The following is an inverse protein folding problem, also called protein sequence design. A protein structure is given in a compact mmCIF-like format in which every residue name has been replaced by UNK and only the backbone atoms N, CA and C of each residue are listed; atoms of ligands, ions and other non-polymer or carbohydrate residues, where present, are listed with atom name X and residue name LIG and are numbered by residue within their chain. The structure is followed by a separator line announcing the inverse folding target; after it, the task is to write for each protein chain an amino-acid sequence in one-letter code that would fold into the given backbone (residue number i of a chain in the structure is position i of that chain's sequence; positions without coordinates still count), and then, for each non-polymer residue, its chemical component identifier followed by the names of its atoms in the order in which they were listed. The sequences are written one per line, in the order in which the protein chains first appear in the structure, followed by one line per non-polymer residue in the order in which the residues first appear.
data_IF_801375721500
#
_entry.id   IF_801375721500
#
_cell.length_a   1.000
_cell.length_b   1.000
_cell.length_c   1.000
_cell.angle_alpha   90.00
_cell.angle_beta   90.00
_cell.angle_gamma   90.00
#
_symmetry.space_group_name_H-M   'P 1'
#
loop_
_entity.id
_entity.type
_entity.pdbx_description
1 polymer ?
#
# COMPACT_ATOMS: atom_id res chain seq x y z
N UNK A 1 -18.19 -18.67 2.85
CA UNK A 1 -17.03 -18.70 2.95
C UNK A 1 -16.17 -17.66 3.70
N UNK A 2 -15.38 -17.61 4.10
CA UNK A 2 -14.19 -16.65 4.78
C UNK A 2 -13.12 -16.85 3.67
N UNK A 3 -13.64 -16.10 3.17
CA UNK A 3 -11.99 -15.48 1.81
C UNK A 3 -11.38 -14.85 2.63
N UNK A 4 -10.77 -15.93 2.58
CA UNK A 4 -8.86 -15.42 3.39
C UNK A 4 -8.05 -14.54 2.72
N UNK A 5 -8.28 -13.48 3.49
CA UNK A 5 -7.91 -12.01 2.44
C UNK A 5 -6.48 -12.45 2.22
N UNK A 6 -5.73 -12.65 0.95
CA UNK A 6 -4.43 -12.27 0.22
C UNK A 6 -3.82 -11.53 0.63
N UNK A 7 -3.10 -11.62 1.59
CA UNK A 7 -2.03 -10.55 1.99
C UNK A 7 -0.82 -10.37 0.52
N UNK A 8 -0.23 -9.32 0.46
CA UNK A 8 1.13 -9.77 -0.02
C UNK A 8 2.35 -9.05 1.08
N UNK A 9 3.53 -9.47 0.92
CA UNK A 9 4.70 -9.14 1.45
C UNK A 9 5.58 -8.11 0.59
N UNK A 10 6.29 -7.12 1.06
CA UNK A 10 6.99 -6.35 0.11
C UNK A 10 8.23 -6.09 1.45
N UNK A 11 9.52 -6.84 1.28
CA UNK A 11 10.10 -6.00 1.76
C UNK A 11 11.35 -4.98 1.52
N UNK A 12 11.38 -4.28 2.23
CA UNK A 12 12.07 -2.59 1.99
C UNK A 12 13.14 -2.85 2.93
N UNK A 13 14.20 -1.97 2.21
CA UNK A 13 15.59 -1.73 2.69
C UNK A 13 15.54 -0.25 2.84
N UNK A 14 14.96 -0.12 4.51
CA UNK A 14 15.09 1.39 4.83
C UNK A 14 14.78 1.02 6.32
N UNK A 15 15.51 1.77 7.02
CA UNK A 15 16.22 2.34 8.64
C UNK A 15 14.50 1.86 9.60
N UNK A 16 13.39 2.66 8.96
CA UNK A 16 12.32 3.24 9.79
C UNK A 16 11.47 1.52 9.24
N UNK A 17 11.45 1.44 8.07
CA UNK A 17 9.82 0.14 7.40
C UNK A 17 10.78 -1.41 7.00
N UNK A 18 10.64 -2.19 7.52
CA UNK A 18 11.28 -3.17 6.89
C UNK A 18 10.34 -4.03 6.39
N UNK A 19 9.11 -4.30 6.60
CA UNK A 19 8.08 -4.84 6.01
C UNK A 19 6.81 -4.23 5.60
N UNK A 20 6.23 -4.24 4.35
CA UNK A 20 4.82 -3.86 4.36
C UNK A 20 4.23 -5.33 4.09
N UNK A 21 2.85 -5.18 5.12
CA UNK A 21 1.64 -6.36 4.59
C UNK A 21 0.29 -5.81 4.23
N UNK A 22 0.05 -5.56 2.47
CA UNK A 22 -0.83 -5.20 2.03
C UNK A 22 -2.00 -6.26 1.66
N UNK A 23 -3.07 -5.78 1.34
CA UNK A 23 -4.06 -6.83 0.57
C UNK A 23 -3.77 -6.92 -0.58
N UNK A 24 -3.51 -8.04 -0.91
CA UNK A 24 -3.26 -8.31 -2.71
C UNK A 24 -4.13 -7.49 -3.92
N UNK A 25 -5.36 -7.25 -3.21
CA UNK A 25 -6.26 -6.18 -4.59
C UNK A 25 -6.00 -5.34 -4.54
N UNK A 26 -4.89 -4.60 -3.46
CA UNK A 26 -4.77 -3.11 -4.01
C UNK A 26 -3.93 -3.45 -5.26
N UNK A 27 -2.65 -4.06 -5.12
CA UNK A 27 -1.75 -4.52 -5.91
C UNK A 27 -2.01 -4.12 -7.35
N UNK A 28 -3.57 -4.68 -7.53
CA UNK A 28 -4.21 -4.96 -8.77
C UNK A 28 -4.62 -3.48 -9.82
N UNK A 29 -4.61 -2.16 -8.63
CA UNK A 29 -4.66 -0.85 -8.71
C UNK A 29 -3.90 -0.15 -8.86
N UNK A 30 -2.76 -0.58 -7.80
CA UNK A 30 -1.61 0.67 -7.84
C UNK A 30 -0.32 -0.57 -7.75
N UNK A 31 0.74 -0.70 -9.11
CA UNK A 31 1.92 -1.10 -8.92
C UNK A 31 2.79 -1.31 -7.70
N UNK A 32 3.64 -1.91 -7.22
CA UNK A 32 3.64 -2.04 -5.47
C UNK A 32 5.15 -1.50 -5.77
N UNK A 33 5.74 -0.91 -6.90
CA UNK A 33 7.08 0.35 -6.84
C UNK A 33 6.08 1.45 -6.41
N UNK A 34 5.13 2.25 -6.99
CA UNK A 34 4.46 3.61 -6.80
C UNK A 34 4.05 3.32 -5.44
N UNK A 35 3.06 2.09 -4.59
CA UNK A 35 2.88 1.79 -3.35
C UNK A 35 4.00 2.39 -2.42
N UNK A 36 5.38 1.39 -3.16
CA UNK A 36 6.70 1.40 -1.99
C UNK A 36 7.10 3.05 -1.75
N UNK A 37 7.14 3.76 -2.83
CA UNK A 37 6.96 5.35 -2.94
C UNK A 37 6.07 6.32 -2.14
N UNK A 38 5.20 5.91 -2.02
CA UNK A 38 3.67 6.50 -1.47
C UNK A 38 4.35 6.21 0.12
N UNK A 39 4.22 5.12 0.53
CA UNK A 39 4.91 4.71 1.72
C UNK A 39 5.76 5.74 2.36
N UNK A 40 7.01 5.26 1.49
CA UNK A 40 8.29 6.07 1.62
C UNK A 40 8.16 7.02 2.25
N UNK A 41 7.37 8.48 1.33
CA UNK A 41 7.50 9.87 1.36
C UNK A 41 5.86 10.26 2.11
N UNK A 42 5.34 9.77 1.66
CA UNK A 42 4.00 10.12 2.74
C UNK A 42 4.03 9.67 3.71
N UNK A 43 3.47 8.13 4.16
CA UNK A 43 3.48 7.68 5.54
C UNK A 43 4.88 7.48 6.48
N UNK A 44 5.93 7.25 5.85
CA UNK A 44 7.21 7.27 7.03
C UNK A 44 7.31 8.17 7.50
N UNK A 45 7.41 9.70 7.41
CA UNK A 45 7.40 10.97 8.36
C UNK A 45 6.48 10.87 9.65
N UNK A 46 5.30 9.76 9.78
CA UNK A 46 4.39 9.83 10.30
C UNK A 46 5.03 8.50 11.34
N UNK A 47 5.81 7.98 11.54
CA UNK A 47 6.12 6.21 11.88
C UNK A 47 7.36 6.84 12.99
N UNK A 48 7.51 6.45 13.93
CA UNK A 48 9.07 5.97 14.71
C UNK A 48 9.56 4.51 14.02
N UNK A 49 10.82 4.42 14.29
CA UNK A 49 11.56 2.91 14.27
C UNK A 49 10.64 1.66 14.92
N UNK A 50 9.52 2.14 15.95
CA UNK A 50 9.27 1.26 16.89
C UNK A 50 7.92 1.24 17.04
N UNK A 51 7.66 1.76 16.05
CA UNK A 51 6.19 1.68 15.81
C UNK A 51 5.00 0.93 14.68
N UNK A 52 4.34 0.54 15.19
CA UNK A 52 3.57 -0.26 14.37
C UNK A 52 2.19 -0.10 13.80
N UNK A 53 2.25 0.52 12.66
CA UNK A 53 1.27 1.43 11.73
C UNK A 53 0.20 0.71 11.00
N UNK A 54 -1.06 0.37 11.30
CA UNK A 54 -2.29 0.16 10.79
C UNK A 54 -2.88 1.21 9.68
N UNK A 55 -3.05 1.42 8.89
CA UNK A 55 -3.46 2.05 7.60
C UNK A 55 -5.20 1.46 7.04
N UNK A 56 -6.11 2.31 6.73
CA UNK A 56 -6.57 2.17 5.69
C UNK A 56 -6.61 2.61 5.19
N UNK A 57 -6.35 1.99 3.64
CA UNK A 57 -6.40 2.81 2.39
C UNK A 57 -7.73 2.47 1.43
N UNK A 58 -8.43 3.65 0.74
CA UNK A 58 -8.53 3.59 -0.02
C UNK A 58 -8.19 4.12 -1.33
N UNK A 59 -8.93 3.49 -2.58
CA UNK A 59 -8.63 3.24 -3.57
C UNK A 59 -9.73 3.31 -4.69
N UNK A 60 -9.77 4.92 -5.28
CA UNK A 60 -11.17 5.42 -6.03
C UNK A 60 -10.31 5.18 -7.51
N UNK A 61 -10.98 5.08 -8.48
CA UNK A 61 -10.75 4.60 -9.87
C UNK A 61 -11.41 5.62 -10.51
N UNK A 62 -11.00 7.40 -11.26
CA UNK A 62 -12.42 7.86 -12.08
C UNK A 62 -11.58 7.54 -13.75
N UNK A 63 -12.82 6.46 -14.30
CA UNK A 63 -12.95 6.50 -15.60
C UNK A 63 -13.50 7.49 -16.30
N UNK A 64 -12.55 8.22 -17.05
CA UNK A 64 -13.37 9.57 -18.20
C UNK A 64 -13.51 9.36 -19.38
N UNK A 65 -14.30 8.73 -19.66
CA UNK A 65 -14.97 8.85 -21.48
C UNK A 65 -15.60 9.99 -22.09
N UNK A 66 -14.57 10.28 -22.89
CA UNK A 66 -14.93 11.43 -23.99
C UNK A 66 -15.60 10.71 -25.01
N UNK A 67 -16.93 10.39 -25.27
CA UNK A 67 -17.69 10.33 -26.15
C UNK A 67 -18.20 11.66 -27.07
N UNK A 68 -17.24 11.37 -28.29
CA UNK A 68 -17.79 12.31 -29.29
C UNK A 68 -19.01 12.70 -30.01
#
# INVERSE_FOLDING_TARGET
MLSTTAFEHIEIDDDVISDILIRKAILRKIPAAELKTFILDEIKPAMGAEEILHLALEVELFVDQKLG
#
